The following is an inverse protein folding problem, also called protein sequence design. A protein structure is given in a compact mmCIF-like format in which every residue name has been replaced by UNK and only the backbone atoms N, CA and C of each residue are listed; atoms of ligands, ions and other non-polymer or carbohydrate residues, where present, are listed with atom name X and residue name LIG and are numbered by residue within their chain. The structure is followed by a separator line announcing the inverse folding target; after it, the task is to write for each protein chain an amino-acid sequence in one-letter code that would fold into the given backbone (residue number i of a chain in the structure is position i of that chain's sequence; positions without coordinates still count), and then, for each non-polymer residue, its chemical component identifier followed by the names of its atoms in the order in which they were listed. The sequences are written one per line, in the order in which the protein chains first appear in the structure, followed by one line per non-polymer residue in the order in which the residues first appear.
data_IF_517271777052
#
_entry.id   IF_517271777052
#
_cell.length_a   1.000
_cell.length_b   1.000
_cell.length_c   1.000
_cell.angle_alpha   90.00
_cell.angle_beta   90.00
_cell.angle_gamma   90.00
#
_symmetry.space_group_name_H-M   'P 1'
#
loop_
_entity.id
_entity.type
_entity.pdbx_description
1 polymer ?
#
# COMPACT_ATOMS: atom_id res chain seq x y z
N UNK A 1 -3.01 0.83 4.83
CA UNK A 1 -3.85 -0.49 5.12
C UNK A 1 -3.29 -1.13 3.25
N UNK A 2 -4.18 -1.66 3.43
CA UNK A 2 -3.72 -2.87 2.18
C UNK A 2 -4.83 -1.66 0.79
N UNK A 3 -4.28 -1.60 -0.07
CA UNK A 3 -5.43 -0.14 -1.24
C UNK A 3 -6.05 -1.18 -1.47
N UNK A 4 -5.97 -2.06 -2.26
CA UNK A 4 -6.93 -3.27 -2.71
C UNK A 4 -8.16 -4.14 -1.56
N UNK A 5 -7.86 -3.98 -0.67
CA UNK A 5 -8.83 -4.54 0.36
C UNK A 5 -9.54 -3.26 0.80
N UNK A 6 -8.98 -2.26 0.95
CA UNK A 6 -9.59 -0.81 0.57
C UNK A 6 -10.81 -0.54 -0.08
N UNK A 7 -10.21 -0.76 -1.53
CA UNK A 7 -11.15 -0.52 -2.42
C UNK A 7 -12.11 -1.41 -2.39
N UNK A 8 -12.08 -3.06 -2.31
CA UNK A 8 -13.21 -3.92 -1.73
C UNK A 8 -14.40 -3.80 -1.11
N UNK A 9 -13.59 -3.15 -0.16
CA UNK A 9 -14.60 -2.69 1.39
C UNK A 9 -15.24 -1.18 1.03
N UNK A 10 -14.53 -0.18 0.18
CA UNK A 10 -15.10 0.89 -0.20
C UNK A 10 -16.55 0.33 -1.43
N UNK A 11 -16.20 -0.14 -2.52
CA UNK A 11 -17.42 -0.89 -3.35
C UNK A 11 -18.21 -1.61 -3.05
N UNK A 12 -18.06 -2.42 -1.98
CA UNK A 12 -19.08 -3.66 -0.96
C UNK A 12 -20.23 -2.35 -0.38
N UNK A 13 -19.66 -1.10 0.25
CA UNK A 13 -20.35 0.36 0.93
C UNK A 13 -21.37 0.48 -0.09
N UNK A 14 -20.85 0.81 -1.28
CA UNK A 14 -21.46 1.27 -2.31
C UNK A 14 -22.80 0.91 -3.40
N UNK A 15 -23.46 -1.15 -2.67
CA UNK A 15 -24.71 -2.09 -3.00
C UNK A 15 -24.84 -1.68 -1.73
N UNK A 16 -24.58 -0.83 -1.13
CA UNK A 16 -25.38 -1.41 0.15
C UNK A 16 -26.90 -0.20 0.46
N UNK A 17 -27.73 -1.00 0.18
CA UNK A 17 -29.46 -0.20 0.59
C UNK A 17 -29.77 0.51 1.27
N UNK A 18 -29.14 0.41 2.75
CA UNK A 18 -29.35 0.76 3.83
C UNK A 18 -28.64 2.14 4.08
N UNK A 19 -29.13 3.37 5.01
CA UNK A 19 -27.77 4.27 5.57
C UNK A 19 -26.70 3.85 6.28
N UNK A 20 -25.67 4.25 5.58
CA UNK A 20 -24.11 3.63 6.43
C UNK A 20 -23.79 5.14 7.41
N UNK A 21 -23.55 4.61 8.67
CA UNK A 21 -22.75 5.61 9.58
C UNK A 21 -21.49 5.27 9.85
N UNK A 22 -20.28 5.89 9.93
CA UNK A 22 -19.06 5.55 10.27
C UNK A 22 -18.74 6.20 11.33
N UNK A 23 -18.45 5.68 12.59
CA UNK A 23 -18.10 6.56 13.87
C UNK A 23 -16.48 5.84 13.81
N UNK A 24 -15.85 7.15 13.81
CA UNK A 24 -13.84 6.96 13.65
C UNK A 24 -13.62 6.96 15.50
N UNK A 25 -13.18 6.11 15.47
CA UNK A 25 -12.45 5.40 16.71
C UNK A 25 -10.89 6.39 17.22
N UNK A 26 -10.12 5.88 17.80
CA UNK A 26 -8.84 6.61 17.72
C UNK A 26 -8.43 6.72 16.46
N UNK A 27 -8.23 5.59 15.55
CA UNK A 27 -7.44 6.03 14.50
C UNK A 27 -8.66 5.45 13.05
N UNK A 28 -8.76 6.33 12.51
CA UNK A 28 -9.41 6.44 10.92
C UNK A 28 -8.93 6.92 9.49
N UNK A 29 -7.37 6.29 9.34
CA UNK A 29 -6.42 6.96 8.83
C UNK A 29 -6.13 6.34 7.33
N UNK A 30 -5.71 6.92 6.35
CA UNK A 30 -4.88 5.93 4.85
C UNK A 30 -6.14 5.38 4.23
N UNK A 31 -6.16 4.22 4.43
CA UNK A 31 -7.34 3.32 3.82
C UNK A 31 -8.44 2.99 4.96
N UNK A 32 -8.56 3.40 6.02
CA UNK A 32 -9.59 3.54 6.93
C UNK A 32 -10.19 4.68 6.65
N UNK A 33 -9.70 6.24 6.40
CA UNK A 33 -10.43 7.14 5.58
C UNK A 33 -11.04 6.91 4.44
N UNK A 34 -9.99 6.43 3.61
CA UNK A 34 -10.96 5.88 2.26
C UNK A 34 -12.36 5.17 2.61
N UNK A 35 -12.44 4.04 3.24
CA UNK A 35 -13.71 3.38 3.17
C UNK A 35 -14.50 3.58 4.14
N UNK A 36 -14.22 4.91 4.80
CA UNK A 36 -15.34 5.81 5.67
C UNK A 36 -15.98 7.17 4.34
N UNK A 37 -15.04 7.23 3.48
CA UNK A 37 -15.74 8.06 2.71
C UNK A 37 -17.07 7.60 1.16
N UNK A 38 -16.75 6.45 1.55
CA UNK A 38 -18.68 5.97 1.32
C UNK A 38 -19.74 5.93 1.94
N UNK A 39 -19.64 6.26 2.77
CA UNK A 39 -20.24 6.41 3.89
C UNK A 39 -21.74 7.53 3.97
N UNK A 40 -22.67 7.69 4.13
CA UNK A 40 -23.96 8.64 4.06
C UNK A 40 -23.60 9.88 5.36
N UNK A 41 -22.70 9.69 6.55
CA UNK A 41 -22.38 10.33 7.59
C UNK A 41 -21.07 9.73 8.09
N UNK A 42 -20.16 10.71 8.42
CA UNK A 42 -18.75 9.90 8.94
C UNK A 42 -18.86 11.43 10.51
N UNK A 43 -18.58 10.70 11.42
CA UNK A 43 -18.49 11.14 12.83
C UNK A 43 -16.80 10.61 13.41
N UNK A 44 -16.39 11.79 13.77
CA UNK A 44 -14.84 11.10 14.66
C UNK A 44 -15.21 12.61 15.77
N UNK A 45 -14.46 12.01 16.73
CA UNK A 45 -13.68 12.88 18.22
C UNK A 45 -12.52 13.60 17.73
N UNK A 46 -12.78 14.90 18.61
CA UNK A 46 -11.75 16.01 18.15
C UNK A 46 -10.03 15.35 18.55
N UNK A 47 -9.74 13.97 19.14
CA UNK A 47 -8.68 13.26 19.22
C UNK A 47 -8.75 12.05 18.76
N UNK A 48 -9.19 12.28 17.51
CA UNK A 48 -9.10 10.69 16.46
C UNK A 48 -8.29 11.26 15.76
N UNK A 49 -7.13 10.32 15.40
CA UNK A 49 -5.91 10.81 14.18
C UNK A 49 -6.52 10.12 12.96
N UNK A 50 -7.05 10.78 11.77
CA UNK A 50 -7.80 10.82 10.32
C UNK A 50 -7.13 11.45 9.63
N UNK A 51 -7.30 11.35 8.10
CA UNK A 51 -6.75 11.96 7.11
C UNK A 51 -5.79 10.84 6.48
N UNK A 52 -4.56 11.06 6.42
CA UNK A 52 -3.16 10.42 5.39
C UNK A 52 -3.82 10.00 4.21
N UNK A 53 -3.83 10.61 3.52
CA UNK A 53 -5.05 10.91 1.91
C UNK A 53 -3.46 10.94 1.13
N UNK A 54 -3.22 9.73 0.96
CA UNK A 54 -1.70 9.15 0.28
C UNK A 54 -1.75 7.84 -0.07
N UNK A 55 -0.97 7.08 -0.95
CA UNK A 55 -0.15 6.12 -0.98
C UNK A 55 1.23 6.37 -1.01
N UNK A 56 2.10 5.03 -0.67
CA UNK A 56 3.58 5.12 -0.61
C UNK A 56 3.26 3.23 -1.13
N UNK A 57 4.87 2.93 -1.33
CA UNK A 57 5.49 1.77 -1.64
C UNK A 57 7.06 1.82 -1.33
N UNK A 58 7.14 0.72 -0.75
CA UNK A 58 8.76 0.56 -0.26
C UNK A 58 9.42 -1.16 -0.84
N UNK A 59 10.47 -0.79 -1.53
CA UNK A 59 11.22 -1.69 -2.19
C UNK A 59 12.45 -1.93 -1.10
N UNK A 60 12.75 -3.20 -0.68
CA UNK A 60 13.84 -3.70 0.32
C UNK A 60 14.87 -4.14 -1.15
N UNK A 61 16.03 -3.70 -0.91
CA UNK A 61 17.56 -4.66 -1.24
C UNK A 61 17.85 -5.20 -0.71
N UNK A 62 18.98 -5.89 -0.83
CA UNK A 62 19.89 -6.87 0.28
C UNK A 62 21.26 -6.88 -1.04
N UNK A 63 21.45 -6.29 -1.77
CA UNK A 63 22.52 -5.96 -2.96
C UNK A 63 23.64 -6.15 -2.65
N UNK A 64 24.32 -4.50 -1.59
CA UNK A 64 24.78 -4.07 -0.68
C UNK A 64 25.70 -5.33 0.12
N UNK A 65 24.86 -5.56 0.83
CA UNK A 65 24.46 -6.74 1.73
C UNK A 65 25.70 -8.09 0.98
N UNK A 66 24.78 -8.31 0.13
CA UNK A 66 25.46 -9.68 -0.11
C UNK A 66 26.69 -9.72 -1.37
N UNK A 67 27.07 -8.43 -2.05
CA UNK A 67 28.08 -8.18 -3.13
C UNK A 67 28.83 -7.82 -2.00
N UNK A 68 28.59 -6.73 -1.21
CA UNK A 68 29.93 -5.93 -0.68
C UNK A 68 30.48 -6.94 0.91
N UNK A 69 29.19 -7.12 1.76
CA UNK A 69 29.77 -7.97 3.20
C UNK A 69 29.99 -9.56 3.17
N UNK A 70 29.38 -9.88 1.53
CA UNK A 70 29.02 -11.67 2.01
C UNK A 70 29.72 -11.68 0.66
N UNK A 71 30.32 -10.88 -0.13
CA UNK A 71 31.22 -11.31 -1.51
C UNK A 71 30.70 -12.39 -2.47
N UNK A 72 29.22 -12.49 -2.31
CA UNK A 72 28.49 -13.68 -3.42
C UNK A 72 28.22 -12.87 -4.36
N UNK A 73 28.30 -13.39 -5.53
CA UNK A 73 27.43 -12.61 -6.79
C UNK A 73 26.10 -13.72 -7.11
N UNK A 74 24.91 -13.18 -7.67
CA UNK A 74 23.63 -13.84 -7.86
C UNK A 74 23.53 -13.46 -9.60
N UNK A 75 23.78 -14.52 -10.57
CA UNK A 75 23.36 -14.58 -11.74
C UNK A 75 21.84 -14.64 -12.19
N UNK A 76 21.30 -14.19 -12.65
CA UNK A 76 19.95 -14.29 -13.44
C UNK A 76 19.47 -14.26 -14.61
N UNK A 77 19.22 -15.30 -15.08
CA UNK A 77 18.32 -15.31 -16.33
C UNK A 77 17.10 -14.85 -16.74
N UNK A 78 16.36 -14.21 -17.32
CA UNK A 78 15.35 -13.54 -17.61
C UNK A 78 14.92 -13.46 -18.55
N UNK A 79 13.41 -13.82 -18.62
CA UNK A 79 12.66 -14.10 -20.46
C UNK A 79 12.51 -12.31 -20.29
N UNK A 80 11.51 -11.66 -19.67
CA UNK A 80 11.52 -10.10 -19.72
C UNK A 80 12.19 -9.28 -19.36
N UNK A 81 12.16 -7.92 -19.28
CA UNK A 81 12.76 -6.82 -18.10
C UNK A 81 11.97 -6.48 -17.16
N UNK A 82 11.29 -7.15 -16.71
CA UNK A 82 10.18 -7.05 -15.34
C UNK A 82 9.78 -8.60 -14.79
N UNK A 83 10.36 -9.50 -15.09
CA UNK A 83 10.22 -10.54 -14.72
C UNK A 83 10.25 -11.00 -13.27
N UNK A 84 11.56 -10.10 -12.85
CA UNK A 84 12.15 -10.01 -11.70
C UNK A 84 11.78 -9.17 -10.67
N UNK A 85 11.07 -8.04 -11.47
CA UNK A 85 10.58 -7.20 -10.43
C UNK A 85 9.28 -7.53 -9.24
N UNK A 86 9.46 -6.79 -8.21
CA UNK A 86 10.40 -6.03 -7.60
C UNK A 86 11.66 -7.10 -7.26
N UNK A 87 13.06 -6.67 -7.31
CA UNK A 87 13.51 -8.17 -6.76
C UNK A 87 14.35 -7.32 -5.22
N UNK A 88 15.03 -8.93 -4.41
CA UNK A 88 15.72 -8.83 -3.45
C UNK A 88 17.68 -8.06 -3.93
N UNK A 89 18.11 -9.00 -4.38
CA UNK A 89 18.90 -8.84 -5.06
C UNK A 89 19.91 -7.48 -5.37
N UNK A 90 18.64 -6.85 -6.38
CA UNK A 90 19.42 -5.94 -7.59
C UNK A 90 18.52 -4.59 -7.03
N UNK A 91 19.11 -3.28 -7.10
CA UNK A 91 18.11 -2.05 -7.03
C UNK A 91 17.59 -1.85 -8.35
N UNK A 92 16.65 -1.31 -8.22
CA UNK A 92 15.53 -1.24 -9.19
C UNK A 92 15.71 -0.09 -10.10
N UNK A 93 15.84 -0.40 -11.61
CA UNK A 93 16.30 0.42 -12.52
C UNK A 93 15.31 1.80 -12.43
N UNK A 94 15.66 3.26 -12.94
CA UNK A 94 15.07 4.03 -13.23
C UNK A 94 14.01 3.37 -14.45
N UNK A 95 13.71 2.52 -15.48
CA UNK A 95 12.51 2.02 -15.91
C UNK A 95 11.51 1.52 -15.05
N UNK A 96 12.21 0.62 -13.99
CA UNK A 96 11.37 -0.19 -12.99
C UNK A 96 10.37 0.95 -11.68
N UNK A 97 10.81 2.00 -11.58
CA UNK A 97 10.65 3.19 -11.05
C UNK A 97 9.14 4.37 -11.33
N UNK A 98 9.58 4.06 -13.04
CA UNK A 98 8.51 4.55 -14.15
C UNK A 98 7.29 3.64 -14.13
#
# INVERSE_FOLDING_TARGET
GSALTSDIIHHTIEGVQKPIVVSQGNYAASGGYYISCNADAIFTNSTTITGSIGIFMSLFTAEELINQKLGLTIEEVQTHPFANFPNLYRHPTVQQYA
#
